data_IF_164733800487
#
_entry.id   IF_164733800487
#
_cell.length_a   1.000
_cell.length_b   1.000
_cell.length_c   1.000
_cell.angle_alpha   90.00
_cell.angle_beta   90.00
_cell.angle_gamma   90.00
#
_symmetry.space_group_name_H-M   'P 1'
#
loop_
_entity.id
_entity.type
_entity.pdbx_description
1 polymer ?
#
# COMPACT_ATOMS: atom_id res chain seq x y z
N UNK A 1 -26.53 -0.13 -8.60
CA UNK A 1 -25.15 -0.68 -8.83
C UNK A 1 -23.60 0.64 -8.41
N UNK A 2 -23.04 -0.39 -7.06
CA UNK A 2 -21.64 0.80 -7.00
C UNK A 2 -20.80 0.01 -7.83
N UNK A 3 -20.45 0.86 -8.94
CA UNK A 3 -19.19 0.49 -9.70
C UNK A 3 -18.22 0.79 -8.96
N UNK A 4 -17.61 -0.30 -7.84
CA UNK A 4 -15.90 -0.34 -7.00
C UNK A 4 -15.04 0.42 -7.67
N UNK A 5 -14.39 1.41 -8.40
CA UNK A 5 -13.58 2.19 -8.90
C UNK A 5 -11.95 1.81 -8.27
N UNK A 6 -11.58 0.93 -8.11
CA UNK A 6 -10.69 0.54 -7.48
C UNK A 6 -9.37 1.14 -7.77
N UNK A 7 -8.40 2.50 -7.51
CA UNK A 7 -6.96 2.82 -8.18
C UNK A 7 -6.40 2.37 -7.08
N UNK A 8 -5.38 1.51 -7.84
CA UNK A 8 -3.77 1.09 -6.73
C UNK A 8 -2.85 1.75 -7.66
N UNK A 9 -1.97 2.48 -6.55
CA UNK A 9 -0.78 3.33 -6.63
C UNK A 9 0.58 2.20 -6.32
N UNK A 10 1.24 1.67 -7.53
CA UNK A 10 1.87 0.99 -7.62
C UNK A 10 3.19 1.66 -6.95
N UNK A 11 4.19 1.16 -6.10
CA UNK A 11 5.68 1.87 -5.89
C UNK A 11 6.39 0.99 -6.04
N UNK A 12 7.37 0.51 -7.36
CA UNK A 12 7.89 -0.36 -7.24
C UNK A 12 9.29 0.06 -6.88
N UNK A 13 10.36 -0.42 -6.01
CA UNK A 13 11.72 -0.25 -5.27
C UNK A 13 12.50 -1.37 -5.66
N UNK A 14 13.86 -1.17 -6.30
CA UNK A 14 14.63 -2.42 -6.00
C UNK A 14 15.03 -2.70 -4.97
N UNK A 15 14.55 -3.52 -3.99
CA UNK A 15 15.66 -3.93 -2.52
C UNK A 15 16.90 -4.90 -2.43
N UNK A 16 17.82 -4.31 -2.03
CA UNK A 16 19.28 -4.96 -2.31
C UNK A 16 20.23 -5.35 -0.84
N UNK A 17 20.29 -6.09 -0.84
CA UNK A 17 21.52 -6.72 0.31
C UNK A 17 20.39 -6.83 1.56
N UNK A 18 20.72 -7.27 3.07
CA UNK A 18 20.54 -7.44 3.75
C UNK A 18 19.79 -5.63 4.65
N UNK A 19 18.38 -5.67 4.14
CA UNK A 19 17.91 -4.35 4.76
C UNK A 19 16.57 -4.60 5.63
N UNK A 20 16.37 -3.94 6.40
CA UNK A 20 15.21 -3.53 6.57
C UNK A 20 13.87 -2.14 5.85
N UNK A 21 13.20 -2.45 5.19
CA UNK A 21 11.97 -1.13 5.06
C UNK A 21 10.60 -1.27 5.60
N UNK A 22 10.51 -0.08 5.71
CA UNK A 22 9.04 0.20 6.13
C UNK A 22 8.66 1.11 5.46
N UNK A 23 7.20 0.72 5.52
CA UNK A 23 6.33 1.18 4.43
C UNK A 23 4.87 1.59 5.03
N UNK A 24 5.14 3.14 5.12
CA UNK A 24 3.21 3.69 5.14
C UNK A 24 2.79 3.69 4.52
N UNK A 25 2.02 3.19 4.39
CA UNK A 25 0.65 2.93 3.17
C UNK A 25 -0.85 3.94 3.79
N UNK A 26 -1.46 4.01 2.77
CA UNK A 26 -2.93 4.94 3.50
C UNK A 26 -3.50 4.39 2.12
N UNK A 27 -4.49 3.37 2.49
CA UNK A 27 -6.14 3.27 1.71
C UNK A 27 -6.95 4.14 2.17
N UNK A 28 -7.68 4.80 0.76
CA UNK A 28 -8.30 6.07 0.96
C UNK A 28 -9.86 5.56 -0.01
N UNK A 29 -10.69 5.33 0.98
CA UNK A 29 -12.26 4.44 -0.04
C UNK A 29 -13.11 5.93 -0.23
N UNK A 30 -13.32 5.83 -1.06
CA UNK A 30 -14.56 7.52 -1.35
C UNK A 30 -15.77 6.54 -2.08
N UNK A 31 -17.02 7.37 -1.31
CA UNK A 31 -18.14 6.95 -2.11
C UNK A 31 -18.70 8.14 -2.16
N UNK A 32 -18.16 8.73 -3.01
CA UNK A 32 -19.55 9.74 -3.74
C UNK A 32 -20.18 10.02 -4.29
N UNK A 33 -21.46 8.96 -3.80
CA UNK A 33 -23.37 8.79 -3.87
C UNK A 33 -23.23 9.52 -2.33
N UNK A 34 -22.62 9.17 -1.32
CA UNK A 34 -22.76 9.07 0.19
C UNK A 34 -21.67 10.55 0.46
N UNK A 35 -21.29 10.85 -0.13
CA UNK A 35 -20.13 12.20 -0.37
C UNK A 35 -19.34 11.74 1.24
N UNK A 36 -19.12 10.57 1.42
CA UNK A 36 -18.28 9.73 2.35
C UNK A 36 -16.95 9.15 1.77
N UNK A 37 -16.12 9.64 2.80
CA UNK A 37 -14.37 9.61 2.91
C UNK A 37 -14.44 8.62 4.19
N UNK A 38 -13.34 7.73 3.45
CA UNK A 38 -12.72 6.95 4.74
C UNK A 38 -10.99 6.80 3.92
N UNK A 39 -10.34 6.91 5.03
CA UNK A 39 -9.15 6.46 5.24
C UNK A 39 -8.05 5.18 6.15
N UNK A 40 -7.78 4.77 5.65
CA UNK A 40 -7.22 3.71 6.83
C UNK A 40 -5.43 3.14 6.64
N UNK A 41 -4.52 3.45 7.54
CA UNK A 41 -3.44 3.57 7.34
C UNK A 41 -2.63 1.91 8.44
N UNK A 42 -1.91 1.72 7.12
CA UNK A 42 -0.90 0.76 7.49
C UNK A 42 0.47 0.48 7.25
N UNK A 43 1.15 0.10 8.12
CA UNK A 43 2.66 0.33 7.96
C UNK A 43 3.26 -1.56 7.74
N UNK A 44 4.00 -1.36 6.67
CA UNK A 44 4.51 -2.90 6.54
C UNK A 44 6.24 -2.74 6.73
N UNK A 45 6.65 -3.46 7.26
CA UNK A 45 7.67 -4.02 7.21
C UNK A 45 8.19 -5.04 6.39
N UNK A 46 9.71 -4.29 5.77
CA UNK A 46 10.00 -6.28 4.75
C UNK A 46 11.37 -5.85 4.98
N UNK A 47 11.53 -7.22 5.45
CA UNK A 47 13.11 -7.61 5.72
C UNK A 47 13.88 -8.52 4.96
N UNK A 48 14.85 -7.92 4.30
CA UNK A 48 15.14 -8.74 3.26
C UNK A 48 17.10 -9.01 3.39
N UNK A 49 17.11 -10.78 3.18
CA UNK A 49 17.90 -11.05 3.67
C UNK A 49 19.05 -11.32 2.76
N UNK A 50 20.27 -11.68 2.93
CA UNK A 50 21.42 -11.51 2.44
C UNK A 50 22.13 -12.11 1.39
N UNK A 51 20.85 -13.27 0.58
CA UNK A 51 21.08 -14.17 -0.36
C UNK A 51 19.87 -14.27 -0.48
N UNK A 52 19.59 -14.57 -1.90
CA UNK A 52 18.20 -14.15 -3.15
C UNK A 52 17.51 -15.95 -2.84
N UNK A 53 16.43 -16.30 -2.86
CA UNK A 53 16.18 -17.35 -2.67
C UNK A 53 15.83 -18.19 -4.33
#
# INVERSE_FOLDING_TARGET
QINNVSAMLVLARAVTGPKEYILDLEMVSVNPLMNYQTSSVLRLSVYVGPHAF
#
